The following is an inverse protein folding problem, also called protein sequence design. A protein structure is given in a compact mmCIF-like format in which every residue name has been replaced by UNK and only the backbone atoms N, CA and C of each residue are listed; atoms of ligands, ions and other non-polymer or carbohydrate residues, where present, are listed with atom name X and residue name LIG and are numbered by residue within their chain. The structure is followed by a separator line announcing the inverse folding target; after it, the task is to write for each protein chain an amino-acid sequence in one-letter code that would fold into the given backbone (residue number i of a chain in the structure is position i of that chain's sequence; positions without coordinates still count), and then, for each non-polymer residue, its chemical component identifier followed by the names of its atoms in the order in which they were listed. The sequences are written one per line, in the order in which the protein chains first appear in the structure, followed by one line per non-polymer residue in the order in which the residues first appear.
data_IF_431345448029
#
_entry.id   IF_431345448029
#
_cell.length_a   1.000
_cell.length_b   1.000
_cell.length_c   1.000
_cell.angle_alpha   90.00
_cell.angle_beta   90.00
_cell.angle_gamma   90.00
#
_symmetry.space_group_name_H-M   'P 1'
#
loop_
_entity.id
_entity.type
_entity.pdbx_description
1 polymer ?
#
# COMPACT_ATOMS: atom_id res chain seq x y z
N UNK A 1 -21.99 -8.40 4.39
CA UNK A 1 -20.79 -7.65 3.57
C UNK A 1 -20.15 -6.60 4.72
N UNK A 2 -18.60 -7.55 4.69
CA UNK A 2 -18.06 -6.31 5.36
C UNK A 2 -17.00 -5.62 4.95
N UNK A 3 -17.54 -4.57 4.61
CA UNK A 3 -17.02 -3.70 3.43
C UNK A 3 -16.60 -2.29 4.50
N UNK A 4 -16.00 -2.41 5.90
CA UNK A 4 -15.63 -1.52 6.85
C UNK A 4 -13.97 -1.68 6.75
N UNK A 5 -13.25 -2.57 6.63
CA UNK A 5 -11.68 -2.93 6.80
C UNK A 5 -11.25 -2.13 5.48
N UNK A 6 -11.54 -2.52 3.96
CA UNK A 6 -11.13 -1.97 3.18
C UNK A 6 -11.37 0.08 2.87
N UNK A 7 -12.56 0.56 3.27
CA UNK A 7 -12.75 1.86 3.28
C UNK A 7 -11.50 2.61 4.54
N UNK A 8 -11.51 1.54 5.71
CA UNK A 8 -10.67 2.08 6.73
C UNK A 8 -8.93 2.01 7.01
N UNK A 9 -8.61 1.07 5.73
CA UNK A 9 -7.73 0.86 4.85
C UNK A 9 -6.97 2.16 4.16
N UNK A 10 -8.20 2.14 3.08
CA UNK A 10 -7.66 3.44 2.43
C UNK A 10 -7.62 4.58 2.89
N UNK A 11 -8.54 5.03 3.34
CA UNK A 11 -8.71 5.95 4.57
C UNK A 11 -7.11 6.17 5.35
N UNK A 12 -6.38 4.78 6.01
CA UNK A 12 -5.75 5.28 6.09
C UNK A 12 -3.93 5.42 5.83
N UNK A 13 -4.11 5.32 4.39
CA UNK A 13 -3.21 4.90 3.57
C UNK A 13 -3.26 6.43 3.13
N UNK A 14 -4.38 7.08 2.64
CA UNK A 14 -4.57 8.56 2.15
C UNK A 14 -3.86 9.61 3.61
N UNK A 15 -4.09 9.41 4.87
CA UNK A 15 -3.69 10.14 5.91
C UNK A 15 -2.43 9.63 5.85
N UNK A 16 -1.57 8.72 5.69
CA UNK A 16 -0.39 8.45 5.24
C UNK A 16 0.44 9.27 4.11
N UNK A 17 0.09 9.97 3.59
CA UNK A 17 -0.16 10.41 2.77
C UNK A 17 0.54 9.36 1.31
N UNK A 18 -0.28 8.41 1.39
CA UNK A 18 0.33 7.37 0.12
C UNK A 18 -0.96 7.61 -0.98
N UNK A 19 -0.41 7.70 -2.33
CA UNK A 19 -1.51 7.91 -3.35
C UNK A 19 -1.66 6.73 -4.14
N UNK A 20 -0.56 5.89 -4.36
CA UNK A 20 -0.54 4.93 -4.79
C UNK A 20 0.22 3.59 -4.20
N UNK A 21 0.05 2.69 -4.75
CA UNK A 21 0.81 1.58 -4.44
C UNK A 21 1.17 0.10 -5.46
N UNK A 22 2.28 -0.01 -5.18
CA UNK A 22 2.35 -1.40 -6.63
C UNK A 22 2.96 -2.87 -5.50
N UNK A 23 2.42 -3.81 -6.24
CA UNK A 23 3.11 -5.27 -5.12
C UNK A 23 3.90 -6.13 -6.35
N UNK A 24 5.00 -6.21 -6.56
CA UNK A 24 6.06 -6.87 -7.06
C UNK A 24 5.67 -8.35 -6.63
N UNK A 25 5.33 -8.79 -7.34
CA UNK A 25 5.04 -10.32 -7.11
C UNK A 25 6.43 -11.51 -6.92
N UNK A 26 7.49 -11.30 -8.13
CA UNK A 26 8.26 -11.68 -8.29
C UNK A 26 9.94 -11.52 -7.11
N UNK A 27 9.59 -10.80 -6.49
CA UNK A 27 10.61 -10.03 -5.41
C UNK A 27 9.74 -10.20 -4.10
N UNK A 28 8.50 -10.20 -4.41
CA UNK A 28 7.70 -10.32 -2.84
C UNK A 28 7.71 -9.05 -2.15
N UNK A 29 7.61 -7.66 -2.77
CA UNK A 29 7.81 -6.59 -2.42
C UNK A 29 6.34 -6.05 -2.80
N UNK A 30 5.90 -4.83 -1.64
CA UNK A 30 4.83 -3.55 -1.69
C UNK A 30 5.68 -2.55 -1.54
N UNK A 31 5.24 -1.89 -2.49
CA UNK A 31 6.03 -0.19 -2.35
C UNK A 31 5.09 0.68 -2.17
N UNK A 32 4.66 1.72 -1.09
CA UNK A 32 4.14 2.82 -1.19
C UNK A 32 4.36 3.71 -1.94
N UNK A 33 3.96 4.84 -2.67
CA UNK A 33 4.39 6.08 -3.07
C UNK A 33 3.43 7.46 -2.44
N UNK A 34 4.08 8.49 -2.68
CA UNK A 34 3.41 9.65 -2.53
C UNK A 34 2.68 10.40 -4.06
N UNK A 35 2.53 11.69 -3.81
CA UNK A 35 1.69 12.15 -5.25
C UNK A 35 2.79 12.46 -5.72
N UNK A 36 3.81 12.81 -5.43
CA UNK A 36 4.70 13.32 -6.51
C UNK A 36 5.70 11.58 -6.97
N UNK A 37 5.55 10.56 -6.89
CA UNK A 37 5.71 9.20 -7.39
C UNK A 37 6.95 9.24 -6.55
N UNK A 38 7.15 9.65 -5.24
CA UNK A 38 8.34 9.45 -4.53
C UNK A 38 8.11 7.84 -3.67
N UNK A 39 8.78 6.93 -3.43
CA UNK A 39 8.50 6.22 -2.29
C UNK A 39 8.55 6.24 -1.08
N UNK A 40 7.59 6.09 0.05
CA UNK A 40 7.43 6.23 1.18
C UNK A 40 7.83 5.38 1.87
N UNK A 41 7.67 3.88 1.78
CA UNK A 41 7.39 2.37 2.09
C UNK A 41 7.89 1.27 0.87
N UNK A 42 8.62 0.50 1.62
CA UNK A 42 8.71 -0.67 0.98
C UNK A 42 8.63 -1.69 1.99
N UNK A 43 8.02 -3.06 1.48
CA UNK A 43 8.00 -3.82 2.47
C UNK A 43 8.15 -5.32 1.91
N UNK A 44 8.63 -6.25 2.66
CA UNK A 44 8.83 -7.77 2.21
C UNK A 44 6.98 -8.02 2.19
N UNK A 45 6.83 -8.74 1.67
CA UNK A 45 5.48 -9.53 1.75
C UNK A 45 5.63 -10.82 1.61
N UNK A 46 4.96 -11.96 2.30
CA UNK A 46 5.16 -13.07 2.44
C UNK A 46 4.00 -14.31 1.91
N UNK A 47 3.95 -14.80 0.88
CA UNK A 47 2.92 -15.72 0.65
C UNK A 47 3.15 -17.35 2.11
N UNK A 48 1.67 -17.08 2.38
CA UNK A 48 1.34 -18.12 3.33
C UNK A 48 0.56 -19.49 2.61
#
# INVERSE_FOLDING_TARGET
MRSTGDKEMSQGLADAGVEKWTVHTGNLTMTFYDKAGAPLLMKQIQVM
#
